data_IF_071995461855
#
_entry.id   IF_071995461855
#
_cell.length_a   1.000
_cell.length_b   1.000
_cell.length_c   1.000
_cell.angle_alpha   90.00
_cell.angle_beta   90.00
_cell.angle_gamma   90.00
#
_symmetry.space_group_name_H-M   'P 1'
#
loop_
_entity.id
_entity.type
_entity.pdbx_description
1 polymer ?
#
# COMPACT_ATOMS: atom_id res chain seq x y z
N UNK A 1 2.77 23.83 -4.70
CA UNK A 1 3.86 22.47 -4.23
C UNK A 1 3.54 21.42 -5.48
N UNK A 2 4.16 20.72 -6.30
CA UNK A 2 4.38 19.71 -7.00
C UNK A 2 3.11 18.53 -7.11
N UNK A 3 2.32 18.28 -7.54
CA UNK A 3 2.05 16.82 -7.51
C UNK A 3 2.79 15.59 -7.28
N UNK A 4 3.03 14.86 -6.36
CA UNK A 4 3.89 13.30 -6.47
C UNK A 4 3.11 12.02 -6.50
N UNK A 5 3.10 11.62 -7.22
CA UNK A 5 2.84 10.31 -7.81
C UNK A 5 3.64 9.43 -7.84
N UNK A 6 4.06 8.20 -7.96
CA UNK A 6 4.01 6.90 -8.92
C UNK A 6 4.54 7.19 -10.07
N UNK A 7 5.59 6.77 -10.32
CA UNK A 7 5.91 6.60 -11.94
C UNK A 7 4.29 6.29 -12.91
N UNK A 8 4.14 5.10 -12.75
CA UNK A 8 3.55 4.09 -13.46
C UNK A 8 1.81 4.20 -12.66
N UNK A 9 0.84 5.20 -12.61
CA UNK A 9 0.24 4.38 -11.81
C UNK A 9 -0.93 3.69 -12.55
N UNK A 10 -0.89 3.40 -13.65
CA UNK A 10 -1.43 2.60 -14.37
C UNK A 10 -1.39 1.17 -14.44
N UNK A 11 -0.21 0.96 -13.62
CA UNK A 11 0.44 -0.33 -13.37
C UNK A 11 -0.57 -1.09 -12.37
N UNK A 12 -1.29 0.00 -11.84
CA UNK A 12 -2.26 -0.54 -10.46
C UNK A 12 -3.88 -1.26 -11.59
N UNK A 13 -3.67 -0.85 -12.81
CA UNK A 13 -4.95 -1.38 -13.37
C UNK A 13 -5.10 -2.71 -13.58
N UNK A 14 -5.82 -3.47 -13.22
CA UNK A 14 -6.48 -4.78 -13.99
C UNK A 14 -7.14 -5.51 -14.74
N UNK A 15 -6.76 -5.80 -15.74
CA UNK A 15 -7.73 -6.39 -16.83
C UNK A 15 -8.42 -7.51 -16.75
N UNK A 16 -9.83 -7.13 -16.31
CA UNK A 16 -10.81 -8.06 -16.30
C UNK A 16 -11.71 -8.64 -17.10
N UNK A 17 -12.47 -9.93 -16.71
CA UNK A 17 -13.73 -10.26 -17.98
C UNK A 17 -14.52 -9.34 -18.69
N UNK A 18 -14.29 -9.66 -19.76
CA UNK A 18 -15.66 -8.83 -20.75
C UNK A 18 -14.97 -7.04 -21.03
N UNK A 19 -13.69 -6.80 -20.82
CA UNK A 19 -12.83 -6.08 -21.64
C UNK A 19 -12.65 -4.42 -20.46
N UNK A 20 -13.74 -5.30 -19.29
CA UNK A 20 -13.37 -4.22 -17.97
C UNK A 20 -12.37 -4.00 -17.62
N UNK A 21 -11.89 -2.87 -16.67
CA UNK A 21 -10.52 -2.66 -16.25
C UNK A 21 -11.03 -2.30 -14.47
N UNK A 22 -9.90 -3.21 -14.04
CA UNK A 22 -10.44 -2.51 -12.23
C UNK A 22 -8.85 -1.53 -11.90
N UNK A 23 -9.48 -1.07 -11.59
CA UNK A 23 -8.26 0.35 -10.88
C UNK A 23 -8.07 -0.45 -9.01
N UNK A 24 -6.69 -1.10 -9.20
CA UNK A 24 -6.33 -2.32 -8.25
C UNK A 24 -7.07 -3.41 -8.54
N UNK A 25 -6.80 -4.15 -7.16
CA UNK A 25 -7.08 -5.58 -6.88
C UNK A 25 -8.29 -5.57 -5.91
N UNK A 26 -9.45 -6.40 -6.41
CA UNK A 26 -10.27 -6.79 -4.80
C UNK A 26 -10.30 -7.96 -4.07
N UNK A 27 -9.99 -7.46 -2.58
CA UNK A 27 -10.95 -8.49 -2.03
C UNK A 27 -11.74 -9.05 -1.96
N UNK A 28 -12.76 -8.94 -2.38
CA UNK A 28 -13.94 -9.89 -3.00
C UNK A 28 -13.40 -11.08 -4.22
N UNK A 29 -12.03 -10.92 -4.54
CA UNK A 29 -12.04 -11.62 -5.54
C UNK A 29 -11.41 -13.37 -4.78
N UNK A 30 -10.75 -13.27 -3.65
CA UNK A 30 -10.54 -14.16 -2.77
C UNK A 30 -11.70 -15.44 -3.03
N UNK A 31 -11.17 -16.57 -3.44
CA UNK A 31 -11.99 -18.13 -3.27
C UNK A 31 -12.80 -18.08 -1.83
N UNK A 32 -11.99 -17.82 -0.80
CA UNK A 32 -12.52 -17.92 0.29
C UNK A 32 -13.16 -17.13 0.98
N UNK A 33 -14.38 -17.34 2.12
CA UNK A 33 -15.46 -16.19 2.48
C UNK A 33 -14.73 -15.49 3.59
N UNK A 34 -13.57 -16.04 4.22
CA UNK A 34 -12.81 -15.67 5.62
C UNK A 34 -11.74 -14.49 4.41
N UNK A 35 -11.34 -15.09 4.04
CA UNK A 35 -10.72 -14.46 2.82
C UNK A 35 -11.11 -12.87 2.28
N UNK A 36 -12.03 -13.11 1.99
CA UNK A 36 -13.34 -12.10 1.11
C UNK A 36 -13.46 -10.56 2.38
N UNK A 37 -13.77 -11.51 3.64
CA UNK A 37 -13.84 -10.82 4.97
C UNK A 37 -12.56 -10.06 5.64
N UNK A 38 -11.59 -10.52 5.22
CA UNK A 38 -10.35 -10.02 6.10
C UNK A 38 -9.05 -9.42 4.77
N UNK A 39 -9.12 -9.48 3.87
CA UNK A 39 -8.20 -9.70 2.69
C UNK A 39 -7.98 -8.46 2.43
N UNK A 40 -8.38 -7.24 2.72
CA UNK A 40 -7.51 -5.60 2.51
C UNK A 40 -5.74 -5.45 2.81
N UNK A 41 -5.63 -6.34 3.54
CA UNK A 41 -4.34 -6.31 3.83
C UNK A 41 -3.73 -7.17 3.06
N UNK A 42 -3.66 -8.58 2.65
CA UNK A 42 -3.00 -9.18 1.81
C UNK A 42 -3.32 -8.61 0.66
N UNK A 43 -4.47 -8.29 -0.10
CA UNK A 43 -4.89 -7.46 -1.24
C UNK A 43 -3.40 -5.72 -1.36
N UNK A 44 -3.44 -5.47 -0.86
CA UNK A 44 -3.03 -4.22 -0.88
C UNK A 44 -1.19 -4.43 -1.00
N UNK A 45 -1.01 -5.28 -0.37
CA UNK A 45 0.25 -6.01 -0.19
C UNK A 45 0.90 -6.62 -1.42
N UNK A 46 0.16 -7.16 -2.11
CA UNK A 46 -0.01 -7.67 -3.61
C UNK A 46 0.45 -6.94 -4.37
N UNK A 47 -0.80 -5.90 -4.46
CA UNK A 47 -0.24 -4.81 -5.32
C UNK A 47 0.55 -3.85 -5.31
N UNK A 48 1.38 -3.83 -3.88
CA UNK A 48 2.46 -2.90 -3.88
C UNK A 48 3.68 -4.05 -4.28
N UNK A 49 3.57 -5.47 -4.26
CA UNK A 49 4.61 -5.68 -4.49
C UNK A 49 4.74 -6.06 -6.24
N UNK A 50 3.43 -6.04 -6.89
CA UNK A 50 3.62 -6.34 -8.09
C UNK A 50 4.21 -5.10 -8.86
N UNK A 51 3.71 -4.14 -8.23
CA UNK A 51 4.22 -2.75 -8.50
C UNK A 51 5.44 -2.42 -8.74
N UNK A 52 6.10 -2.62 -7.65
CA UNK A 52 7.38 -2.81 -7.36
C UNK A 52 8.21 -4.07 -8.22
N UNK A 53 7.64 -5.42 -8.42
CA UNK A 53 8.50 -6.16 -8.98
C UNK A 53 8.46 -5.75 -10.76
N UNK A 54 7.35 -4.83 -11.13
CA UNK A 54 7.32 -4.09 -12.83
C UNK A 54 8.61 -3.53 -12.66
N UNK A 55 8.50 -2.52 -11.49
CA UNK A 55 9.53 -1.11 -12.00
C UNK A 55 10.85 -1.45 -11.09
N UNK A 56 11.37 -2.47 -10.42
CA UNK A 56 12.65 -2.61 -10.18
C UNK A 56 12.80 -4.38 -10.42
N UNK A 57 13.68 -4.01 -11.33
CA UNK A 57 14.65 -5.81 -11.67
C UNK A 57 14.97 -6.49 -10.36
N UNK A 58 15.85 -6.18 -9.53
CA UNK A 58 16.16 -6.46 -8.36
C UNK A 58 15.01 -6.81 -7.03
N UNK A 59 14.10 -6.26 -7.81
CA UNK A 59 12.73 -6.93 -6.74
C UNK A 59 11.54 -7.73 -7.65
N UNK A 60 12.32 -8.01 -8.60
CA UNK A 60 11.03 -9.21 -9.68
C UNK A 60 10.48 -10.55 -9.33
N UNK A 61 11.41 -10.99 -8.23
CA UNK A 61 10.88 -11.94 -7.70
C UNK A 61 9.59 -11.91 -6.64
N UNK A 62 9.33 -10.79 -5.94
CA UNK A 62 8.41 -10.75 -5.48
C UNK A 62 7.24 -11.13 -6.20
N UNK A 63 7.21 -10.93 -7.59
CA UNK A 63 5.71 -11.17 -8.56
C UNK A 63 5.88 -11.17 -9.81
N UNK A 64 6.33 -12.99 -9.57
CA UNK A 64 7.13 -13.50 -10.65
C UNK A 64 6.05 -14.98 -10.48
N UNK A 65 5.12 -14.97 -11.92
CA UNK A 65 5.31 -14.67 -13.07
C UNK A 65 4.38 -12.55 -12.80
N UNK A 66 4.48 -12.26 -13.74
CA UNK A 66 3.66 -10.68 -13.14
C UNK A 66 2.00 -11.41 -14.21
N UNK A 67 0.69 -10.98 -13.01
CA UNK A 67 -0.08 -11.62 -13.35
C UNK A 67 -0.88 -10.46 -14.98
N UNK A 68 -1.72 -11.27 -16.01
CA UNK A 68 -1.90 -10.32 -16.98
C UNK A 68 -3.66 -10.03 -17.05
N UNK A 69 -3.82 -10.84 -15.95
CA UNK A 69 -5.36 -10.34 -15.57
C UNK A 69 -6.03 -10.57 -14.33
N UNK A 70 -7.19 -10.06 -14.01
CA UNK A 70 -8.27 -10.84 -12.64
C UNK A 70 -7.52 -11.94 -11.98
N UNK A 71 -7.77 -12.96 -12.94
CA UNK A 71 -7.80 -14.81 -12.25
C UNK A 71 -6.44 -14.97 -12.43
N UNK A 72 -5.06 -14.59 -12.75
CA UNK A 72 -4.11 -14.76 -12.46
C UNK A 72 -3.70 -13.78 -11.13
N UNK A 73 -4.13 -12.63 -11.17
CA UNK A 73 -3.77 -11.61 -9.89
C UNK A 73 -4.41 -12.40 -8.57
N UNK A 74 -5.37 -12.69 -8.60
CA UNK A 74 -6.43 -14.00 -7.84
C UNK A 74 -5.22 -14.91 -7.18
N UNK A 75 -4.91 -15.69 -7.99
CA UNK A 75 -4.12 -16.70 -7.73
C UNK A 75 -2.38 -15.80 -7.02
N UNK A 76 -2.45 -14.83 -7.43
CA UNK A 76 -1.23 -14.30 -6.63
C UNK A 76 -1.42 -13.76 -5.29
N UNK A 77 -2.86 -13.10 -5.40
CA UNK A 77 -3.45 -13.04 -4.20
C UNK A 77 -2.96 -13.74 -2.97
N UNK A 78 -3.71 -15.30 -3.37
CA UNK A 78 -3.64 -16.61 -2.89
C UNK A 78 -1.77 -16.83 -2.05
N UNK A 79 -1.04 -16.65 -3.18
CA UNK A 79 0.20 -16.77 -3.20
C UNK A 79 0.73 -16.09 -1.63
N UNK A 80 0.17 -14.59 -1.67
CA UNK A 80 0.63 -13.58 -0.59
C UNK A 80 -0.14 -14.31 0.40
N UNK A 81 -0.64 -14.78 0.81
CA UNK A 81 -1.86 -14.56 1.87
C UNK A 81 -1.15 -15.61 2.99
N UNK A 82 -0.67 -16.40 3.01
CA UNK A 82 0.26 -17.05 3.95
C UNK A 82 1.19 -16.30 4.64
N UNK A 83 1.85 -15.06 4.09
CA UNK A 83 2.68 -14.65 4.65
C UNK A 83 1.83 -13.07 5.26
N UNK A 84 1.44 -12.50 4.67
CA UNK A 84 0.31 -11.13 4.98
C UNK A 84 -0.71 -11.60 5.21
N UNK A 85 -1.26 -11.99 6.62
CA UNK A 85 -2.21 -12.68 6.88
C UNK A 85 -2.81 -12.01 8.16
N UNK A 86 -4.03 -11.92 8.02
CA UNK A 86 -5.02 -11.67 9.06
C UNK A 86 -5.13 -12.46 10.34
N UNK A 87 -4.40 -11.52 11.67
CA UNK A 87 -4.53 -12.10 13.10
C UNK A 87 -5.75 -12.04 13.18
N UNK A 88 -6.40 -12.52 14.70
CA UNK A 88 -7.50 -12.94 15.58
C UNK A 88 -8.29 -11.70 15.16
N UNK A 89 -7.66 -10.10 15.34
CA UNK A 89 -8.55 -9.09 15.08
C UNK A 89 -8.14 -8.41 13.50
N UNK A 90 -7.81 -9.28 12.77
CA UNK A 90 -7.33 -8.42 11.55
C UNK A 90 -6.19 -7.90 11.00
N UNK A 91 -5.32 -7.57 9.94
CA UNK A 91 -4.27 -6.81 9.89
C UNK A 91 -4.51 -5.57 10.80
N UNK A 92 -4.02 -4.94 11.95
CA UNK A 92 -4.85 -3.94 12.17
C UNK A 92 -3.70 -3.19 12.86
N UNK A 93 -2.64 -3.29 12.44
CA UNK A 93 -1.56 -2.61 13.04
C UNK A 93 -0.37 -2.72 11.98
N UNK A 94 0.46 -1.51 11.29
CA UNK A 94 1.32 -0.75 10.57
C UNK A 94 2.22 -1.75 10.40
N UNK A 95 2.64 -2.62 12.22
CA UNK A 95 3.86 -3.30 12.40
C UNK A 95 4.08 -4.24 11.78
N UNK A 96 2.61 -4.74 11.99
CA UNK A 96 2.00 -6.56 11.73
C UNK A 96 2.25 -6.40 9.93
N UNK A 97 1.46 -5.32 9.00
CA UNK A 97 2.28 -5.02 7.48
C UNK A 97 3.30 -5.32 7.47
N UNK A 98 4.68 -4.63 8.13
CA UNK A 98 5.78 -4.26 7.86
C UNK A 98 6.75 -5.62 8.13
N UNK A 99 6.23 -6.41 9.04
CA UNK A 99 6.86 -7.36 9.67
C UNK A 99 6.22 -8.35 8.21
N UNK A 100 5.30 -8.53 7.91
CA UNK A 100 4.93 -9.41 6.98
C UNK A 100 5.39 -9.29 5.55
N UNK A 101 5.13 -8.01 4.84
CA UNK A 101 6.19 -7.75 3.92
C UNK A 101 7.71 -8.20 3.47
N UNK A 102 8.76 -8.08 4.77
CA UNK A 102 9.43 -8.40 5.32
C UNK A 102 9.82 -10.13 5.17
N UNK A 103 8.87 -10.28 5.34
CA UNK A 103 8.60 -12.57 5.61
C UNK A 103 8.16 -12.39 4.24
N UNK A 104 7.57 -11.77 3.39
CA UNK A 104 7.35 -12.32 2.10
C UNK A 104 8.68 -12.26 1.21
N UNK A 105 9.11 -11.36 1.78
CA UNK A 105 10.34 -10.81 0.51
C UNK A 105 11.41 -11.76 0.75
N UNK A 106 11.34 -12.22 2.09
CA UNK A 106 12.27 -12.92 2.37
C UNK A 106 12.64 -14.50 1.85
N UNK A 107 11.03 -15.01 1.67
CA UNK A 107 10.68 -16.12 1.50
C UNK A 107 10.86 -16.39 -0.34
N UNK A 108 11.00 -15.18 -0.73
CA UNK A 108 11.00 -14.87 -2.27
C UNK A 108 12.56 -14.31 -2.79
N UNK A 109 13.51 -14.39 -1.84
CA UNK A 109 14.87 -13.90 -2.08
C UNK A 109 15.18 -12.41 -1.98
N UNK A 110 14.38 -11.86 -1.90
CA UNK A 110 14.15 -10.24 -1.97
C UNK A 110 14.20 -9.91 -0.57
N UNK A 111 15.23 -8.84 -0.21
CA UNK A 111 15.49 -8.36 1.28
C UNK A 111 14.83 -7.18 0.78
N UNK A 112 13.43 -6.74 1.90
CA UNK A 112 13.07 -5.77 2.01
C UNK A 112 13.06 -5.32 3.01
N UNK A 113 12.87 -4.08 3.69
CA UNK A 113 12.89 -3.29 4.61
C UNK A 113 12.17 -2.26 4.92
N UNK A 114 10.90 -2.63 4.87
CA UNK A 114 9.93 -1.87 5.25
C UNK A 114 9.87 -1.13 6.27
N UNK A 115 9.53 0.51 5.37
CA UNK A 115 9.31 1.59 7.07
C UNK A 115 7.72 1.46 7.16
N UNK A 116 8.07 2.25 8.73
CA UNK A 116 5.87 2.49 8.87
C UNK A 116 6.14 4.01 9.38
N UNK A 117 5.34 4.42 9.75
CA UNK A 117 4.44 5.69 10.34
C UNK A 117 3.27 4.99 11.02
N UNK A 118 3.50 5.25 12.48
CA UNK A 118 2.58 4.68 13.22
C UNK A 118 2.10 6.10 14.27
N UNK A 119 1.06 5.84 14.80
CA UNK A 119 0.20 6.87 14.96
C UNK A 119 -0.64 6.53 16.16
N UNK A 120 -0.94 6.48 18.15
CA UNK A 120 -1.72 6.31 18.81
C UNK A 120 -3.17 6.67 18.64
N UNK A 121 -3.99 6.57 18.95
CA UNK A 121 -5.25 7.15 19.42
C UNK A 121 -5.53 7.86 20.66
N UNK A 122 -4.57 8.47 21.12
CA UNK A 122 -4.53 9.50 22.05
C UNK A 122 -4.05 11.03 21.18
N UNK A 123 -4.83 11.77 20.80
CA UNK A 123 -4.35 12.88 19.98
C UNK A 123 -3.22 14.15 20.33
N UNK A 124 -3.18 14.41 21.84
CA UNK A 124 -1.79 14.76 22.19
C UNK A 124 0.01 14.00 22.08
N UNK A 125 -0.29 12.62 21.65
CA UNK A 125 0.51 11.97 21.25
C UNK A 125 0.73 11.69 19.87
N UNK A 126 -0.06 11.96 18.91
CA UNK A 126 0.29 12.26 17.47
C UNK A 126 1.27 12.70 16.94
N UNK A 127 2.31 12.28 16.37
CA UNK A 127 3.48 13.28 15.35
C UNK A 127 2.38 14.31 14.55
N UNK A 128 3.25 15.21 14.41
CA UNK A 128 2.62 16.61 13.30
C UNK A 128 2.53 16.25 12.19
N UNK A 129 1.44 16.58 11.39
CA UNK A 129 0.95 16.30 10.08
C UNK A 129 1.86 16.43 9.10
N UNK A 130 2.86 17.34 9.42
CA UNK A 130 3.97 17.68 8.14
C UNK A 130 5.07 15.74 8.48
N UNK A 131 5.12 15.88 9.56
CA UNK A 131 5.90 14.17 9.51
C UNK A 131 5.61 13.27 8.78
N UNK A 132 3.41 13.12 9.06
CA UNK A 132 3.34 11.81 8.39
C UNK A 132 2.99 12.21 6.72
N UNK A 133 3.01 13.43 6.41
CA UNK A 133 3.47 13.64 5.37
C UNK A 133 4.49 13.92 4.73
N UNK A 134 5.64 14.25 5.09
CA UNK A 134 7.02 13.69 4.75
C UNK A 134 6.82 12.34 4.42
N UNK A 135 6.46 11.46 5.46
CA UNK A 135 6.20 10.22 5.23
C UNK A 135 6.09 9.73 3.68
N UNK A 136 5.13 10.17 3.91
CA UNK A 136 4.10 9.71 2.48
C UNK A 136 4.97 10.21 1.05
N UNK A 137 5.45 11.41 1.18
CA UNK A 137 6.18 12.47 0.02
C UNK A 137 7.36 11.42 0.03
N UNK A 138 8.32 11.13 0.72
CA UNK A 138 9.63 10.18 0.72
C UNK A 138 9.68 9.19 0.06
N UNK A 139 8.56 8.10 0.31
CA UNK A 139 7.86 6.98 0.04
C UNK A 139 7.61 7.37 -1.49
N UNK A 140 6.02 8.29 -1.76
CA UNK A 140 6.48 8.40 -3.47
C UNK A 140 7.57 8.84 -4.21
N UNK A 141 8.32 9.88 -3.68
CA UNK A 141 9.58 10.66 -4.48
C UNK A 141 10.26 9.06 -4.75
N UNK A 142 10.31 8.15 -3.71
CA UNK A 142 11.08 6.71 -4.20
C UNK A 142 10.42 6.04 -4.66
N UNK A 143 9.44 6.42 -5.97
CA UNK A 143 8.37 5.32 -6.51
C UNK A 143 7.77 3.93 -5.42
N UNK A 144 7.75 4.32 -4.72
CA UNK A 144 7.04 3.34 -3.72
C UNK A 144 6.03 3.81 -3.14
N UNK A 145 4.66 2.74 -3.89
CA UNK A 145 3.26 2.97 -3.23
C UNK A 145 3.26 2.46 -1.31
N UNK A 146 1.99 3.13 -0.83
CA UNK A 146 2.26 3.43 0.36
C UNK A 146 0.98 2.73 1.15
N UNK A 147 1.42 1.73 1.74
CA UNK A 147 0.30 1.03 2.66
C UNK A 147 -0.79 1.84 3.69
N UNK A 148 -1.91 1.87 3.90
CA UNK A 148 -2.13 3.10 4.98
C UNK A 148 -3.64 2.34 5.70
N UNK A 149 -3.40 2.35 6.64
CA UNK A 149 -4.55 1.01 7.76
C UNK A 149 -5.23 3.08 8.40
N UNK A 150 -6.93 2.65 7.87
CA UNK A 150 -7.18 3.05 8.05
C UNK A 150 -8.63 2.65 9.17
N UNK A 151 -8.29 2.61 10.63
CA UNK A 151 -9.63 2.04 11.51
C UNK A 151 -10.40 2.75 11.87
N UNK A 152 -10.59 3.96 11.73
CA UNK A 152 -11.64 4.95 11.60
C UNK A 152 -11.82 5.90 10.64
N UNK A 153 -12.16 6.40 9.82
CA UNK A 153 -12.38 6.97 8.37
C UNK A 153 -12.80 8.69 9.13
N UNK A 154 -12.80 9.12 10.26
CA UNK A 154 -12.67 10.14 10.96
C UNK A 154 -14.01 10.91 10.06
N UNK A 155 -14.15 12.13 9.27
CA UNK A 155 -14.70 12.87 8.61
C UNK A 155 -14.70 12.62 7.03
N UNK A 156 -14.14 11.37 6.76
CA UNK A 156 -14.13 11.10 5.15
C UNK A 156 -14.97 9.42 4.57
N UNK A 157 -15.96 10.31 4.10
CA UNK A 157 -17.45 9.13 3.62
C UNK A 157 -17.03 8.27 2.86
N UNK A 158 -16.47 8.37 2.08
CA UNK A 158 -16.05 7.20 1.45
C UNK A 158 -14.63 6.32 1.34
N UNK A 159 -14.27 6.56 2.41
CA UNK A 159 -13.31 5.72 3.46
C UNK A 159 -13.75 4.72 4.59
N UNK A 160 -13.43 3.21 3.83
CA UNK A 160 -14.15 2.46 4.78
C UNK A 160 -13.24 2.06 5.73
N UNK A 161 -13.71 1.50 6.97
CA UNK A 161 -13.10 1.39 8.51
C UNK A 161 -12.59 0.38 8.61
N UNK A 162 -11.27 0.01 9.09
CA UNK A 162 -11.13 -1.15 9.38
C UNK A 162 -10.33 -1.59 8.29
N UNK A 163 -9.49 -0.93 7.51
CA UNK A 163 -8.98 -1.01 6.13
C UNK A 163 -7.63 -0.82 6.02
N UNK A 164 -7.11 -1.29 5.17
CA UNK A 164 -6.28 -1.19 4.43
C UNK A 164 -6.10 -0.84 2.81
N UNK A 165 -5.88 0.15 2.21
CA UNK A 165 -6.17 1.10 1.12
C UNK A 165 -4.71 1.26 0.88
N UNK A 166 -4.30 1.45 -0.52
CA UNK A 166 -3.22 1.74 -1.37
C UNK A 166 -3.27 3.70 -1.14
N UNK A 167 -2.09 3.96 -1.29
CA UNK A 167 -1.87 5.58 -1.62
C UNK A 167 -0.66 5.43 -2.65
N UNK A 168 -0.91 6.03 -3.82
CA UNK A 168 -0.50 6.19 -5.19
C UNK A 168 -0.03 7.39 -5.33
N UNK A 169 -0.53 8.88 -4.84
CA UNK A 169 -0.05 9.72 -5.05
C UNK A 169 -0.70 10.74 -3.82
N UNK A 170 -0.15 12.00 -3.94
CA UNK A 170 -0.34 13.38 -3.27
C UNK A 170 0.25 14.51 -3.79
N UNK A 171 -1.27 15.17 -3.63
CA UNK A 171 -0.80 16.90 -3.68
C UNK A 171 -1.69 17.38 -2.57
N UNK A 172 -0.56 18.35 -2.01
CA UNK A 172 -0.97 19.11 -1.39
C UNK A 172 -1.71 18.14 -0.19
N UNK A 173 -2.51 18.45 0.78
CA UNK A 173 -3.38 17.34 1.38
C UNK A 173 -4.11 16.17 1.02
N UNK A 174 -4.11 16.31 -0.60
CA UNK A 174 -5.06 15.09 -1.03
C UNK A 174 -4.04 14.41 -1.54
N UNK A 175 -4.35 12.71 -1.23
CA UNK A 175 -4.00 11.52 -1.29
C UNK A 175 -4.86 11.09 -2.26
N UNK A 176 -4.34 10.54 -3.23
CA UNK A 176 -4.73 9.87 -4.62
C UNK A 176 -4.86 8.02 -4.22
N UNK A 177 -5.75 7.42 -3.99
CA UNK A 177 -6.15 6.31 -3.72
C UNK A 177 -6.45 4.84 -3.91
N UNK A 178 -5.86 4.05 -4.15
CA UNK A 178 -6.34 2.59 -4.86
C UNK A 178 -7.09 1.32 -3.72
N UNK A 179 -8.61 0.97 -4.21
CA UNK A 179 -8.80 0.25 -2.93
C UNK A 179 -9.95 -0.71 -3.77
N UNK A 180 -10.56 -1.82 -3.70
CA UNK A 180 -10.99 -2.62 -4.15
C UNK A 180 -11.84 -2.37 -5.35
N UNK A 181 -11.04 -1.82 -6.36
CA UNK A 181 -11.21 -1.99 -7.29
C UNK A 181 -11.52 -0.38 -8.24
N UNK A 182 -10.83 0.19 -7.01
CA UNK A 182 -11.42 1.98 -7.60
C UNK A 182 -10.24 2.60 -7.64
N UNK A 183 -10.20 3.96 -7.94
CA UNK A 183 -9.40 4.93 -7.70
C UNK A 183 -10.35 5.82 -7.41
N UNK A 184 -10.08 6.76 -6.10
CA UNK A 184 -10.27 7.79 -6.09
C UNK A 184 -9.26 8.76 -4.64
N UNK A 185 -9.75 10.43 -4.45
CA UNK A 185 -9.30 10.73 -3.78
C UNK A 185 -9.81 11.47 -2.33
N UNK A 186 -8.95 11.25 -1.27
CA UNK A 186 -9.34 11.93 -0.05
C UNK A 186 -8.69 13.09 0.70
N UNK A 187 -9.02 14.04 1.27
CA UNK A 187 -8.15 14.92 2.17
C UNK A 187 -7.46 13.65 3.09
N UNK A 188 -6.46 13.75 3.09
CA UNK A 188 -5.47 13.11 4.13
C UNK A 188 -5.51 13.98 5.37
N UNK A 189 -5.12 14.95 5.05
CA UNK A 189 -4.98 15.84 6.73
C UNK A 189 -6.51 15.82 7.31
N UNK A 190 -7.26 15.85 6.45
CA UNK A 190 -8.79 15.70 7.65
C UNK A 190 -8.61 14.80 8.41
N UNK A 191 -8.80 13.54 7.32
CA UNK A 191 -8.27 12.27 7.75
C UNK A 191 -7.97 12.33 9.10
N UNK A 192 -6.51 12.37 9.30
CA UNK A 192 -5.37 12.62 10.11
C UNK A 192 -6.05 13.15 11.62
N UNK A 193 -6.37 14.64 11.34
CA UNK A 193 -7.08 15.39 12.31
C UNK A 193 -8.61 14.65 12.77
N UNK A 194 -8.99 14.15 11.91
CA UNK A 194 -10.48 13.80 12.97
C UNK A 194 -10.68 12.45 13.26
N UNK A 195 -10.11 11.59 12.44
CA UNK A 195 -9.61 10.15 12.99
C UNK A 195 -9.73 9.98 14.52
N UNK A 196 -10.22 9.10 14.98
CA UNK A 196 -10.28 8.88 16.41
C UNK A 196 -9.78 7.88 17.17
N UNK A 197 -8.87 6.89 15.90
CA UNK A 197 -8.62 5.61 16.27
C UNK A 197 -6.49 5.91 15.97
N UNK A 198 -6.10 4.62 16.39
CA UNK A 198 -5.12 4.56 16.32
C UNK A 198 -4.44 4.32 14.25
N UNK A 199 -3.82 4.42 14.05
CA UNK A 199 -3.51 3.85 12.89
C UNK A 199 -1.74 4.15 11.88
N UNK A 200 -1.97 3.97 10.55
CA UNK A 200 -0.45 3.97 10.37
C UNK A 200 -0.09 3.59 9.10
N UNK A 201 0.98 3.86 8.52
CA UNK A 201 1.09 3.99 6.58
C UNK A 201 2.53 2.85 6.61
N UNK A 202 2.62 2.21 5.81
CA UNK A 202 4.15 1.50 5.34
C UNK A 202 4.28 1.53 4.18
N UNK A 203 6.06 1.50 3.61
CA UNK A 203 6.32 1.59 2.50
C UNK A 203 7.35 0.26 2.77
N UNK A 204 7.05 -0.26 1.42
CA UNK A 204 7.50 -1.66 1.40
C UNK A 204 9.43 -1.59 1.61
N UNK A 205 9.37 -0.18 1.13
CA UNK A 205 11.23 -0.18 0.72
C UNK A 205 11.49 0.72 1.38
N UNK A 206 12.83 0.69 2.39
CA UNK A 206 13.30 1.69 3.35
C UNK A 206 13.86 3.14 2.69
N UNK A 207 13.32 4.13 3.17
CA UNK A 207 13.75 5.90 3.03
C UNK A 207 15.06 6.17 2.58
N UNK A 208 15.99 4.91 3.26
CA UNK A 208 17.30 5.34 3.13
C UNK A 208 17.86 4.68 1.84
N UNK A 209 17.21 3.39 1.21
CA UNK A 209 17.84 2.84 -0.14
C UNK A 209 17.28 3.59 -0.94
N UNK A 210 16.29 4.26 -1.12
CA UNK A 210 15.23 5.34 -1.65
C UNK A 210 16.12 6.28 -2.45
N UNK A 211 17.07 6.88 -1.05
CA UNK A 211 18.11 8.04 -1.15
C UNK A 211 19.01 7.41 -1.82
N UNK A 212 19.49 6.12 -1.71
CA UNK A 212 21.14 5.75 -2.88
C UNK A 212 20.75 5.66 -4.01
N UNK A 213 19.30 5.15 -4.11
CA UNK A 213 18.79 5.11 -5.40
C UNK A 213 19.13 5.73 -6.64
N UNK A 214 18.49 7.09 -5.98
CA UNK A 214 18.33 8.51 -6.44
C UNK A 214 19.48 9.37 -6.75
N UNK A 215 20.42 8.73 -5.97
CA UNK A 215 22.00 9.35 -5.61
C UNK A 215 23.13 8.82 -6.67
N UNK A 216 22.86 8.01 -7.71
CA UNK A 216 24.03 7.41 -8.97
C UNK A 216 23.20 7.62 -9.80
N UNK A 217 22.77 9.50 -10.44
CA UNK A 217 22.64 10.09 -11.76
C UNK A 217 24.31 10.02 -12.34
N UNK A 218 24.52 10.29 -13.78
CA UNK A 218 25.83 9.93 -13.95
C UNK A 218 26.55 11.56 -13.77
N UNK A 219 27.53 11.54 -13.19
CA UNK A 219 29.00 12.13 -13.02
C UNK A 219 29.40 12.30 -14.53
N UNK A 220 28.99 13.10 -15.34
CA UNK A 220 29.54 13.37 -16.15
C UNK A 220 30.01 14.48 -16.96
#
# INVERSE_FOLDING_TARGET
MSALCIAHPEWMDIPCPGGAVSHGANQDWFPEEHQRRAGCGPTTAAQIFCYLARRRPELAALCDPIPAGQAEFVAYMCRVWPFVTPRSHGLNRPEYMAEDMAAYGAARGVALAPTLFAFPSARTKRPPWEQLRSFVEASLAADCPVAFLNLDNGKIRDLDRWHWVTIVGLEGEKADLVDNGRAFAIDLRLWYATTKTRGGFVAALGTGEALAAAGEGPLT
#
